data_IF_673126682535
#
_entry.id   IF_673126682535
#
_cell.length_a   1.000
_cell.length_b   1.000
_cell.length_c   1.000
_cell.angle_alpha   90.00
_cell.angle_beta   90.00
_cell.angle_gamma   90.00
#
_symmetry.space_group_name_H-M   'P 1'
#
loop_
_entity.id
_entity.type
_entity.pdbx_description
1 polymer ?
#
# COMPACT_ATOMS: atom_id res chain seq x y z
N UNK A 1 -23.67 4.89 66.31
CA UNK A 1 -24.74 4.41 65.51
C UNK A 1 -24.36 5.42 64.51
N UNK A 2 -23.74 5.29 63.55
CA UNK A 2 -23.21 6.15 62.27
C UNK A 2 -24.31 6.75 61.40
N UNK A 3 -23.33 7.95 61.23
CA UNK A 3 -24.17 8.66 59.87
C UNK A 3 -24.23 8.26 58.60
N UNK A 4 -24.76 7.95 57.83
CA UNK A 4 -24.72 7.73 56.42
C UNK A 4 -23.47 8.19 55.49
N UNK A 5 -22.77 8.13 55.03
CA UNK A 5 -22.24 8.27 54.23
C UNK A 5 -22.30 8.45 52.83
N UNK A 6 -21.99 9.25 52.18
CA UNK A 6 -22.73 9.18 50.35
C UNK A 6 -21.40 8.38 49.61
N UNK A 7 -22.01 7.52 49.08
CA UNK A 7 -21.04 6.95 47.88
C UNK A 7 -20.59 7.75 46.81
N UNK A 8 -19.70 7.96 46.45
CA UNK A 8 -18.80 8.14 44.88
C UNK A 8 -18.23 7.11 44.83
N UNK A 9 -18.47 6.61 43.09
CA UNK A 9 -17.93 5.20 42.93
C UNK A 9 -18.25 3.99 42.34
N UNK A 10 -19.04 4.52 41.00
CA UNK A 10 -19.65 3.13 40.22
C UNK A 10 -19.53 3.46 38.96
N UNK A 11 -19.08 4.82 38.33
CA UNK A 11 -19.65 5.03 37.20
C UNK A 11 -18.35 5.10 35.94
N UNK A 12 -17.18 4.56 36.66
CA UNK A 12 -16.45 4.41 35.57
C UNK A 12 -15.82 3.61 34.77
N UNK A 13 -16.21 2.20 35.57
CA UNK A 13 -15.47 0.80 35.37
C UNK A 13 -16.61 0.45 34.01
N UNK A 14 -18.32 0.51 33.99
CA UNK A 14 -18.62 0.24 32.59
C UNK A 14 -18.24 0.42 30.89
N UNK A 15 -17.67 2.52 31.11
CA UNK A 15 -17.30 2.87 29.60
C UNK A 15 -15.82 1.88 29.36
N UNK A 16 -15.15 1.43 30.28
CA UNK A 16 -14.23 0.23 29.93
C UNK A 16 -13.99 -0.85 29.38
N UNK A 17 -15.45 -1.21 29.89
CA UNK A 17 -15.30 -2.53 28.87
C UNK A 17 -16.32 -2.68 27.13
N UNK A 18 -16.52 -1.72 27.19
CA UNK A 18 -17.30 -1.65 25.57
C UNK A 18 -15.60 -0.91 24.48
N UNK A 19 -15.00 -1.18 24.68
CA UNK A 19 -13.55 -0.68 24.20
C UNK A 19 -12.78 -1.87 23.38
N UNK A 20 -13.55 -3.24 23.80
CA UNK A 20 -12.49 -4.53 23.59
C UNK A 20 -13.26 -5.19 22.35
N UNK A 21 -14.18 -3.94 21.41
CA UNK A 21 -14.13 -4.70 20.02
C UNK A 21 -14.23 -4.06 18.84
N UNK A 22 -12.95 -3.76 18.66
CA UNK A 22 -11.92 -3.39 17.24
C UNK A 22 -11.77 -4.55 16.36
N UNK A 23 -12.16 -4.71 15.30
CA UNK A 23 -11.91 -5.96 14.29
C UNK A 23 -10.11 -5.20 14.02
N UNK A 24 -9.51 -6.58 13.84
CA UNK A 24 -8.11 -6.83 14.06
C UNK A 24 -7.38 -6.57 12.85
N UNK A 25 -6.86 -5.11 12.84
CA UNK A 25 -6.59 -4.57 11.90
C UNK A 25 -4.67 -4.30 12.07
N UNK A 26 -4.25 -5.45 11.84
CA UNK A 26 -2.58 -6.01 12.01
C UNK A 26 -1.58 -5.16 11.46
N UNK A 27 -2.03 -3.77 11.03
CA UNK A 27 -1.08 -3.40 10.65
C UNK A 27 -0.16 -2.30 11.35
N UNK A 28 -0.43 -2.06 12.34
CA UNK A 28 -0.44 -1.57 13.73
C UNK A 28 0.57 -1.98 14.57
N UNK A 29 0.62 -3.08 14.56
CA UNK A 29 1.03 -3.68 16.07
C UNK A 29 2.68 -4.00 15.90
N UNK A 30 3.43 -3.01 14.63
CA UNK A 30 4.73 -3.57 14.36
C UNK A 30 5.69 -2.21 15.48
N UNK A 31 4.83 -1.15 16.27
CA UNK A 31 5.45 -0.20 16.97
C UNK A 31 5.64 -0.93 18.37
N UNK A 32 5.56 -1.84 19.01
CA UNK A 32 5.82 -2.47 20.23
C UNK A 32 7.49 -2.59 20.47
N UNK A 33 8.16 -2.11 21.14
CA UNK A 33 9.17 -1.33 21.94
C UNK A 33 9.86 -3.36 22.06
N UNK A 34 8.87 -4.29 22.46
CA UNK A 34 9.83 -5.96 22.30
C UNK A 34 8.27 -6.31 22.11
N UNK A 35 8.23 -6.99 20.59
CA UNK A 35 7.66 -7.93 20.46
C UNK A 35 7.78 -9.18 20.88
N UNK A 36 6.75 -10.04 21.59
CA UNK A 36 7.70 -11.55 21.86
C UNK A 36 8.06 -12.24 20.80
N UNK A 37 8.75 -13.32 20.85
CA UNK A 37 9.33 -13.94 19.93
C UNK A 37 8.12 -14.50 18.95
N UNK A 38 7.90 -14.16 17.85
CA UNK A 38 6.88 -14.61 17.11
C UNK A 38 7.20 -16.18 16.61
N UNK A 39 6.05 -17.28 16.68
CA UNK A 39 6.29 -18.64 16.06
C UNK A 39 7.50 -18.58 14.76
N UNK A 40 8.34 -19.24 14.50
CA UNK A 40 8.75 -19.52 13.42
C UNK A 40 7.83 -19.77 12.41
N UNK A 41 7.01 -20.88 12.84
CA UNK A 41 5.84 -21.19 11.83
C UNK A 41 4.72 -19.96 11.23
N UNK A 42 4.93 -19.01 12.27
CA UNK A 42 4.02 -18.51 12.03
C UNK A 42 4.48 -16.94 10.93
N UNK A 43 5.40 -17.01 11.04
CA UNK A 43 6.41 -16.11 10.07
C UNK A 43 6.79 -16.77 8.57
N UNK A 44 6.56 -17.90 8.60
CA UNK A 44 6.95 -18.56 7.16
C UNK A 44 6.07 -18.82 6.68
N UNK A 45 4.53 -18.58 7.22
CA UNK A 45 3.16 -18.97 6.49
C UNK A 45 3.00 -17.18 6.36
N UNK A 46 3.26 -16.19 7.22
CA UNK A 46 3.52 -14.82 6.46
C UNK A 46 4.02 -15.17 4.66
N UNK A 47 5.16 -15.37 4.99
CA UNK A 47 6.05 -15.43 4.02
C UNK A 47 5.59 -16.17 2.68
N UNK A 48 5.04 -17.53 2.89
CA UNK A 48 4.10 -18.61 2.16
C UNK A 48 3.28 -17.65 1.47
N UNK A 49 2.09 -16.76 1.92
CA UNK A 49 0.86 -16.09 1.56
C UNK A 49 1.20 -15.21 0.67
N UNK A 50 2.58 -14.36 1.27
CA UNK A 50 3.07 -13.39 0.68
C UNK A 50 3.39 -14.11 -1.13
N UNK A 51 4.28 -14.39 -1.09
CA UNK A 51 4.39 -15.59 -2.26
C UNK A 51 4.13 -16.20 -2.65
N UNK A 52 2.71 -16.61 -2.86
CA UNK A 52 1.64 -17.48 -3.31
C UNK A 52 0.99 -17.14 -4.17
N UNK A 53 0.80 -15.36 -4.06
CA UNK A 53 0.08 -14.18 -4.49
C UNK A 53 1.02 -14.02 -5.73
N UNK A 54 0.31 -14.05 -6.98
CA UNK A 54 1.07 -13.36 -7.94
C UNK A 54 1.68 -12.26 -8.23
N UNK A 55 0.75 -10.97 -7.01
CA UNK A 55 1.25 -10.01 -6.86
C UNK A 55 2.62 -9.61 -5.88
N UNK A 56 2.69 -10.96 -4.74
CA UNK A 56 3.43 -10.17 -4.32
C UNK A 56 5.13 -10.77 -5.14
N UNK A 57 5.02 -11.76 -5.79
CA UNK A 57 6.05 -12.47 -7.00
C UNK A 57 6.41 -11.16 -7.57
N UNK A 58 5.78 -10.23 -8.01
CA UNK A 58 5.74 -9.28 -9.05
C UNK A 58 6.53 -8.23 -8.05
N UNK A 59 5.81 -7.72 -6.86
CA UNK A 59 6.41 -6.58 -6.30
C UNK A 59 8.20 -7.02 -5.97
N UNK A 60 8.37 -8.55 -5.12
CA UNK A 60 9.31 -8.74 -4.96
C UNK A 60 10.11 -8.61 -6.24
N UNK A 61 9.84 -9.10 -7.79
CA UNK A 61 10.81 -8.64 -8.87
C UNK A 61 10.91 -7.19 -9.17
N UNK A 62 10.05 -6.62 -8.46
CA UNK A 62 9.92 -5.04 -8.53
C UNK A 62 11.02 -4.95 -7.93
N UNK A 63 11.38 -4.60 -6.85
CA UNK A 63 12.27 -4.62 -5.79
C UNK A 63 13.93 -4.99 -6.22
N UNK A 64 13.94 -6.18 -6.78
CA UNK A 64 14.96 -6.41 -7.70
C UNK A 64 15.47 -6.24 -8.74
N UNK A 65 14.62 -5.80 -9.35
CA UNK A 65 14.91 -5.21 -10.89
C UNK A 65 15.25 -3.43 -10.01
N UNK A 66 14.88 -2.69 -9.37
CA UNK A 66 15.40 -1.36 -8.94
C UNK A 66 17.04 -1.31 -7.80
N UNK A 67 16.88 -2.74 -7.24
CA UNK A 67 18.21 -2.98 -6.77
C UNK A 67 19.14 -3.48 -7.83
N UNK A 68 19.08 -3.50 -9.18
CA UNK A 68 19.89 -4.07 -9.74
C UNK A 68 19.92 -2.39 -10.47
N UNK A 69 19.13 -1.58 -10.66
CA UNK A 69 19.04 -0.28 -11.40
C UNK A 69 20.34 0.27 -10.76
N UNK A 70 19.93 0.70 -9.09
CA UNK A 70 20.98 1.09 -8.44
C UNK A 70 22.15 0.91 -8.23
N UNK A 71 22.80 -0.60 -8.77
CA UNK A 71 23.69 -1.36 -8.21
C UNK A 71 24.52 -0.73 -9.42
N UNK A 72 23.68 -1.40 -11.17
CA UNK A 72 24.26 -1.18 -12.28
C UNK A 72 24.76 0.54 -12.52
N UNK A 73 23.82 1.36 -11.65
CA UNK A 73 24.00 2.41 -11.89
C UNK A 73 23.74 3.36 -13.50
N UNK A 74 23.23 2.58 -14.28
CA UNK A 74 22.90 2.79 -15.67
C UNK A 74 24.04 2.08 -16.61
N UNK A 75 25.12 1.74 -16.40
CA UNK A 75 26.34 1.11 -16.99
C UNK A 75 25.86 -0.37 -17.48
N UNK A 76 26.30 -0.14 -18.58
CA UNK A 76 26.06 -1.75 -19.78
C UNK A 76 27.03 -2.85 -18.76
N UNK A 77 26.45 -3.70 -18.10
CA UNK A 77 26.91 -4.97 -17.86
C UNK A 77 25.82 -6.03 -17.34
N UNK A 78 26.62 -7.28 -16.41
CA UNK A 78 25.51 -8.27 -16.74
C UNK A 78 24.31 -7.53 -15.35
N UNK A 79 24.74 -6.86 -14.62
CA UNK A 79 23.40 -6.58 -13.66
C UNK A 79 22.46 -6.16 -14.65
N UNK A 80 22.60 -4.70 -15.19
CA UNK A 80 21.81 -4.40 -16.34
C UNK A 80 21.06 -5.27 -17.08
N UNK A 81 21.44 -6.71 -17.12
CA UNK A 81 20.69 -7.15 -17.71
C UNK A 81 19.66 -8.14 -17.22
N UNK A 82 20.38 -8.30 -16.21
CA UNK A 82 19.11 -8.82 -14.66
C UNK A 82 18.22 -7.53 -14.34
N UNK A 83 18.08 -6.54 -14.42
CA UNK A 83 17.43 -5.59 -14.63
C UNK A 83 16.16 -6.00 -15.18
N UNK A 84 16.71 -5.86 -16.77
CA UNK A 84 16.13 -5.73 -18.07
C UNK A 84 15.33 -7.20 -17.94
N UNK A 85 15.76 -8.13 -17.74
CA UNK A 85 15.19 -9.52 -17.22
C UNK A 85 14.24 -9.65 -16.46
N UNK A 86 15.06 -8.99 -15.22
CA UNK A 86 13.37 -9.04 -14.01
C UNK A 86 12.26 -7.97 -14.34
N UNK A 87 13.18 -7.42 -15.54
CA UNK A 87 11.90 -6.14 -15.75
C UNK A 87 10.51 -6.78 -16.83
N UNK A 88 11.09 -7.78 -17.23
CA UNK A 88 10.03 -8.33 -18.36
C UNK A 88 9.37 -9.45 -17.39
N UNK A 89 9.82 -10.57 -17.11
CA UNK A 89 9.36 -11.60 -16.10
C UNK A 89 8.01 -9.84 -15.46
N UNK A 90 8.22 -9.27 -15.43
CA UNK A 90 7.20 -8.75 -14.11
C UNK A 90 6.11 -8.37 -14.87
N UNK A 91 6.17 -8.33 -16.15
CA UNK A 91 4.63 -7.84 -17.52
C UNK A 91 4.25 -9.63 -17.16
N UNK A 92 4.91 -10.29 -17.23
CA UNK A 92 4.20 -11.84 -17.01
C UNK A 92 3.11 -11.62 -16.36
N UNK A 93 3.07 -11.39 -15.05
CA UNK A 93 2.27 -11.44 -14.07
C UNK A 93 0.99 -10.28 -13.68
N UNK A 94 1.27 -9.80 -15.01
CA UNK A 94 0.32 -8.25 -15.55
C UNK A 94 -0.52 -8.56 -16.30
N UNK A 95 -0.58 -9.73 -16.94
CA UNK A 95 -1.42 -10.24 -17.90
C UNK A 95 -2.80 -10.32 -17.49
N UNK A 96 -4.07 -9.90 -17.74
CA UNK A 96 -5.41 -9.57 -17.48
C UNK A 96 -5.45 -8.80 -16.32
N UNK A 97 -4.32 -7.79 -15.82
CA UNK A 97 -4.96 -6.60 -14.98
C UNK A 97 -5.69 -5.32 -15.39
N UNK A 98 -5.29 -5.13 -17.09
CA UNK A 98 -5.71 -4.11 -17.81
C UNK A 98 -8.07 -4.56 -17.32
N UNK A 99 -7.74 -5.40 -17.18
CA UNK A 99 -9.78 -5.64 -16.97
C UNK A 99 -9.59 -5.91 -15.41
N UNK A 100 -8.77 -6.35 -14.82
CA UNK A 100 -8.96 -5.71 -12.76
C UNK A 100 -9.11 -4.76 -12.93
N UNK A 101 -8.12 -3.39 -13.41
CA UNK A 101 -8.45 -2.04 -13.25
C UNK A 101 -9.34 -1.39 -13.34
N UNK A 102 -10.14 -2.19 -14.82
CA UNK A 102 -11.70 -1.41 -15.25
C UNK A 102 -12.73 -1.87 -14.22
N UNK A 103 -12.61 -3.37 -13.81
CA UNK A 103 -13.42 -3.90 -12.97
C UNK A 103 -14.32 -2.63 -12.17
N UNK A 104 -13.57 -1.63 -10.93
CA UNK A 104 -14.59 -0.85 -10.74
C UNK A 104 -15.43 -0.33 -11.68
N UNK A 105 -15.23 0.50 -12.80
CA UNK A 105 -16.14 1.04 -13.88
C UNK A 105 -17.29 0.21 -14.13
N UNK A 106 -17.25 -1.46 -14.76
CA UNK A 106 -17.70 -2.42 -15.33
C UNK A 106 -18.87 -2.78 -14.13
N UNK A 107 -18.59 -2.83 -13.07
CA UNK A 107 -19.29 -3.03 -12.08
C UNK A 107 -20.52 -2.33 -11.72
N UNK A 108 -19.50 -0.98 -11.26
CA UNK A 108 -19.97 0.61 -10.68
C UNK A 108 -20.06 1.50 -11.99
N UNK A 109 -20.54 0.93 -12.82
CA UNK A 109 -20.71 2.62 -13.77
C UNK A 109 -21.40 3.62 -13.39
N UNK A 110 -22.28 3.58 -12.62
CA UNK A 110 -23.18 5.33 -12.16
C UNK A 110 -22.03 6.04 -11.14
N UNK A 111 -22.84 7.26 -11.00
CA UNK A 111 -22.17 8.12 -10.19
C UNK A 111 -22.55 7.62 -8.83
N UNK A 112 -21.98 7.87 -7.70
CA UNK A 112 -22.38 7.47 -6.74
C UNK A 112 -22.35 8.83 -5.83
N UNK A 113 -23.87 9.35 -5.36
CA UNK A 113 -24.62 10.27 -5.67
C UNK A 113 -24.02 10.77 -3.61
N UNK A 114 -23.27 9.86 -2.62
CA UNK A 114 -22.88 9.96 -1.44
C UNK A 114 -21.18 10.65 -1.49
N UNK A 115 -20.53 10.34 -2.28
CA UNK A 115 -19.20 11.19 -2.51
C UNK A 115 -19.43 12.43 -3.21
N UNK A 116 -18.43 13.81 -3.46
CA UNK A 116 -17.73 14.23 -4.31
C UNK A 116 -17.70 14.06 -5.33
N UNK A 117 -18.39 14.59 -6.40
CA UNK A 117 -18.46 14.22 -8.11
C UNK A 117 -16.93 14.22 -8.38
N UNK A 118 -16.42 15.15 -8.15
CA UNK A 118 -14.46 15.00 -8.92
C UNK A 118 -13.90 14.07 -7.85
N UNK A 119 -14.44 13.75 -6.81
CA UNK A 119 -13.53 12.32 -6.27
C UNK A 119 -13.48 11.02 -7.09
N UNK A 120 -15.55 10.97 -7.06
CA UNK A 120 -15.64 9.95 -7.56
C UNK A 120 -14.99 9.63 -9.21
N UNK A 121 -14.95 11.00 -10.33
CA UNK A 121 -14.64 11.03 -11.23
C UNK A 121 -13.28 10.86 -11.59
N UNK A 122 -12.20 10.97 -10.70
CA UNK A 122 -10.80 10.78 -10.18
C UNK A 122 -10.26 9.38 -10.19
N UNK A 123 -11.32 8.38 -9.04
CA UNK A 123 -11.17 7.70 -8.98
C UNK A 123 -11.57 6.31 -10.17
N UNK A 124 -12.90 6.89 -11.02
CA UNK A 124 -12.63 6.21 -12.56
C UNK A 124 -11.33 6.56 -13.36
N UNK A 125 -11.26 7.95 -13.64
CA UNK A 125 -10.29 7.83 -14.31
C UNK A 125 -8.90 7.27 -14.07
N UNK A 126 -8.35 6.88 -12.97
CA UNK A 126 -7.31 6.48 -12.12
C UNK A 126 -7.46 4.86 -12.60
N UNK A 127 -8.62 4.06 -12.49
CA UNK A 127 -8.71 2.72 -13.33
C UNK A 127 -8.95 2.79 -14.73
N UNK A 128 -9.09 3.38 -15.39
CA UNK A 128 -8.66 3.91 -16.88
C UNK A 128 -6.84 4.08 -17.30
N UNK A 129 -6.36 4.87 -16.75
CA UNK A 129 -5.08 5.09 -16.18
C UNK A 129 -4.25 3.74 -15.99
N UNK A 130 -4.47 3.47 -15.28
CA UNK A 130 -4.29 1.52 -14.87
C UNK A 130 -4.31 0.49 -15.46
N UNK A 131 -5.43 0.69 -16.21
CA UNK A 131 -5.30 -0.15 -17.44
C UNK A 131 -4.12 0.05 -18.21
N UNK A 132 -4.26 1.53 -19.01
CA UNK A 132 -3.99 1.86 -19.98
C UNK A 132 -2.07 1.61 -19.92
N UNK A 133 -1.94 1.99 -18.20
CA UNK A 133 -0.41 0.75 -17.61
C UNK A 133 0.22 -0.68 -17.98
N UNK A 134 -0.98 -1.44 -17.64
CA UNK A 134 -0.92 -2.75 -17.63
C UNK A 134 -1.00 -3.25 -19.14
N UNK A 135 -2.11 -2.30 -19.99
CA UNK A 135 -2.12 -2.71 -21.52
C UNK A 135 -1.11 -2.59 -22.56
N UNK A 136 -0.15 -1.18 -21.76
CA UNK A 136 0.64 -0.90 -22.39
C UNK A 136 1.84 -1.83 -22.30
N UNK A 137 2.30 -2.35 -20.99
CA UNK A 137 2.96 -3.07 -20.50
C UNK A 137 3.05 -4.68 -21.55
N UNK A 138 1.61 -4.91 -21.56
CA UNK A 138 1.71 -6.13 -22.40
C UNK A 138 1.54 -6.09 -23.87
N UNK A 139 1.71 -5.20 -24.41
CA UNK A 139 2.36 -5.04 -25.75
C UNK A 139 3.69 -4.85 -25.85
N UNK A 140 4.29 -4.07 -24.86
CA UNK A 140 5.88 -4.32 -24.95
C UNK A 140 6.34 -5.90 -24.46
N UNK A 141 5.67 -6.08 -23.71
CA UNK A 141 6.16 -7.79 -23.47
C UNK A 141 5.96 -8.73 -24.53
N UNK A 142 4.88 -8.60 -25.83
CA UNK A 142 4.84 -8.99 -26.60
C UNK A 142 6.01 -8.69 -27.37
N UNK A 143 6.25 -7.93 -27.83
CA UNK A 143 7.64 -7.48 -28.31
C UNK A 143 9.22 -8.06 -28.09
N UNK A 144 8.60 -7.86 -26.77
CA UNK A 144 10.14 -9.07 -25.95
C UNK A 144 10.05 -10.18 -26.36
N UNK A 145 8.88 -10.84 -26.36
CA UNK A 145 8.86 -12.42 -26.97
C UNK A 145 8.44 -12.72 -28.23
N UNK A 146 8.85 -11.37 -29.30
CA UNK A 146 8.88 -11.64 -30.69
C UNK A 146 7.82 -12.06 -31.25
N UNK A 147 6.19 -11.46 -30.75
CA UNK A 147 5.09 -11.12 -31.75
C UNK A 147 5.07 -9.91 -32.12
N UNK A 148 5.38 -8.76 -31.60
CA UNK A 148 5.18 -7.56 -32.19
C UNK A 148 6.52 -6.57 -32.65
N UNK A 149 6.33 -6.45 -34.09
CA UNK A 149 7.89 -5.78 -34.07
C UNK A 149 7.75 -3.81 -34.38
N UNK A 150 6.59 -3.90 -34.72
CA UNK A 150 6.47 -2.36 -35.01
C UNK A 150 6.94 -1.41 -33.62
N UNK A 151 8.19 -0.88 -33.89
CA UNK A 151 9.12 -0.48 -33.36
C UNK A 151 8.45 1.24 -32.77
N UNK A 152 7.68 2.03 -33.23
CA UNK A 152 6.44 3.12 -33.10
C UNK A 152 5.66 2.76 -32.19
N UNK A 153 4.77 1.98 -32.68
CA UNK A 153 3.99 1.08 -31.45
C UNK A 153 4.52 0.84 -30.12
N UNK A 154 5.24 -0.09 -30.17
CA UNK A 154 5.96 -0.53 -29.18
C UNK A 154 6.50 0.99 -28.29
N UNK A 155 7.24 1.71 -28.82
CA UNK A 155 7.36 3.18 -28.16
C UNK A 155 6.44 4.00 -27.60
N UNK A 156 5.70 4.28 -28.13
CA UNK A 156 4.31 5.13 -27.65
C UNK A 156 3.43 4.16 -26.93
N UNK A 157 3.27 2.53 -26.56
CA UNK A 157 2.76 1.90 -25.74
C UNK A 157 3.69 1.59 -24.23
N UNK A 158 4.86 2.13 -24.52
CA UNK A 158 5.54 2.14 -22.86
C UNK A 158 5.72 3.17 -22.65
N UNK A 159 5.70 4.58 -23.58
CA UNK A 159 5.45 5.71 -23.16
C UNK A 159 3.94 6.25 -22.49
N UNK A 160 3.13 5.66 -22.97
CA UNK A 160 1.83 5.73 -22.56
C UNK A 160 0.83 5.19 -21.12
N UNK A 161 2.20 3.82 -21.42
CA UNK A 161 1.85 3.08 -20.30
C UNK A 161 2.93 3.38 -18.74
N UNK A 162 3.73 4.39 -18.89
CA UNK A 162 4.41 5.24 -18.65
C UNK A 162 3.68 6.50 -17.48
N UNK A 163 3.14 7.18 -18.44
CA UNK A 163 2.28 8.21 -18.30
C UNK A 163 0.67 7.60 -17.79
N UNK A 164 -0.12 6.66 -17.64
CA UNK A 164 -0.81 5.92 -17.03
C UNK A 164 -0.56 5.55 -15.83
N UNK A 165 0.32 5.62 -15.58
CA UNK A 165 1.13 5.08 -14.07
C UNK A 165 1.19 6.30 -13.64
N UNK A 166 1.69 7.22 -14.09
CA UNK A 166 2.18 8.75 -13.40
C UNK A 166 0.93 9.34 -12.94
N UNK A 167 -0.18 9.41 -13.92
CA UNK A 167 -1.31 10.23 -13.55
C UNK A 167 -2.12 9.30 -12.67
N UNK A 168 -2.18 8.04 -12.21
CA UNK A 168 -3.10 7.08 -11.70
C UNK A 168 -2.05 7.31 -10.12
N UNK A 169 -0.90 7.56 -10.25
CA UNK A 169 0.06 8.07 -9.10
C UNK A 169 -0.43 8.80 -8.17
N UNK A 170 -0.55 10.46 -9.32
CA UNK A 170 -1.08 11.65 -8.89
C UNK A 170 -2.37 11.63 -8.27
N UNK A 171 -3.50 11.11 -8.72
CA UNK A 171 -5.00 10.71 -8.58
C UNK A 171 -4.44 10.18 -7.22
N UNK A 172 -3.56 9.03 -6.99
CA UNK A 172 -3.42 8.92 -5.29
C UNK A 172 -3.33 9.96 -4.50
N UNK A 173 -2.49 10.23 -4.52
CA UNK A 173 -1.75 11.15 -3.73
C UNK A 173 -3.11 12.28 -3.44
N UNK A 174 -3.94 13.00 -4.20
CA UNK A 174 -4.92 13.92 -4.45
C UNK A 174 -6.08 13.15 -3.34
N UNK A 175 -6.03 11.95 -3.50
CA UNK A 175 -7.45 10.47 -3.22
C UNK A 175 -7.21 10.52 -0.97
N UNK A 176 -5.43 10.45 -1.22
CA UNK A 176 -5.17 10.04 -0.11
C UNK A 176 -5.08 11.28 1.09
N UNK A 177 -4.80 12.42 0.03
CA UNK A 177 -5.17 13.58 0.81
C UNK A 177 -6.43 14.03 1.43
N UNK A 178 -7.45 13.78 0.36
CA UNK A 178 -8.49 13.99 0.53
C UNK A 178 -9.16 12.84 1.92
N UNK A 179 -8.79 11.75 2.00
CA UNK A 179 -9.25 11.33 3.21
C UNK A 179 -8.71 11.19 4.01
N UNK A 180 -7.28 11.94 4.48
CA UNK A 180 -6.59 12.11 5.54
C UNK A 180 -7.32 13.64 6.00
N UNK A 181 -7.79 14.55 5.22
CA UNK A 181 -8.48 15.70 5.55
C UNK A 181 -9.46 15.23 6.24
N UNK A 182 -10.60 14.30 5.69
CA UNK A 182 -11.41 13.91 6.42
C UNK A 182 -11.37 13.08 7.61
N UNK A 183 -10.46 12.46 8.02
CA UNK A 183 -10.20 11.89 9.26
C UNK A 183 -9.86 12.73 10.20
N UNK A 184 -8.87 13.96 9.88
CA UNK A 184 -7.85 14.42 10.54
C UNK A 184 -8.95 16.10 11.01
N UNK A 185 -9.26 16.47 10.04
CA UNK A 185 -10.13 17.83 9.71
C UNK A 185 -10.60 18.36 11.23
N UNK A 186 -10.63 19.10 11.95
CA UNK A 186 -11.20 19.33 13.16
C UNK A 186 -12.63 20.10 12.87
N UNK A 187 -14.12 19.13 13.06
CA UNK A 187 -15.45 20.28 12.44
C UNK A 187 -15.56 21.29 13.62
N UNK A 188 -16.49 22.05 12.89
CA UNK A 188 -16.90 23.60 13.72
C UNK A 188 -17.58 23.41 15.20
N UNK A 189 -17.79 23.71 15.47
CA UNK A 189 -18.08 23.37 17.15
C UNK A 189 -17.57 22.49 17.91
N UNK A 190 -16.38 21.34 17.44
CA UNK A 190 -15.75 20.54 17.94
C UNK A 190 -15.48 20.68 19.04
N UNK A 191 -15.45 20.22 20.88
CA UNK A 191 -14.54 19.98 22.01
C UNK A 191 -13.61 19.16 21.31
N UNK A 192 -12.24 19.97 22.44
CA UNK A 192 -11.04 19.47 22.24
C UNK A 192 -10.96 17.95 22.34
N UNK A 193 -11.71 17.36 23.65
CA UNK A 193 -11.53 15.96 23.89
C UNK A 193 -11.82 15.26 22.83
N UNK A 194 -13.55 15.73 22.33
CA UNK A 194 -14.09 14.31 21.38
C UNK A 194 -13.25 14.73 19.94
N UNK A 195 -12.17 15.68 20.03
CA UNK A 195 -11.47 15.76 18.40
C UNK A 195 -10.38 14.87 19.05
N UNK A 196 -9.87 14.44 20.12
CA UNK A 196 -8.55 13.96 20.41
C UNK A 196 -9.03 12.35 20.30
N UNK A 197 -10.56 11.90 21.24
CA UNK A 197 -10.61 10.48 21.02
C UNK A 197 -11.11 10.08 20.16
N UNK A 198 -11.82 10.99 19.10
CA UNK A 198 -12.35 10.88 17.36
C UNK A 198 -10.76 10.72 16.22
N UNK A 199 -9.29 11.34 17.08
CA UNK A 199 -7.98 11.10 16.57
C UNK A 199 -7.89 9.74 16.62
N UNK A 200 -7.81 9.31 17.90
CA UNK A 200 -7.11 7.69 18.50
C UNK A 200 -7.73 6.72 18.50
N UNK A 201 -9.47 7.01 18.13
CA UNK A 201 -10.30 6.32 17.27
C UNK A 201 -10.01 5.64 15.67
N UNK A 202 -9.65 6.75 15.27
CA UNK A 202 -9.46 6.69 13.47
C UNK A 202 -7.77 6.46 13.52
N UNK A 203 -6.84 6.57 14.84
CA UNK A 203 -5.24 6.32 14.19
C UNK A 203 -4.69 5.66 13.66
N UNK A 204 -5.03 4.04 13.43
CA UNK A 204 -5.04 3.30 12.69
C UNK A 204 -4.87 3.55 11.20
N UNK A 205 -6.16 4.33 10.74
CA UNK A 205 -6.48 4.48 9.33
C UNK A 205 -6.07 5.58 9.04
N UNK A 206 -5.76 6.81 10.28
CA UNK A 206 -5.06 8.24 9.80
C UNK A 206 -3.33 7.08 9.46
N UNK A 207 -2.89 6.08 9.97
CA UNK A 207 -1.58 5.85 9.38
C UNK A 207 -1.98 4.92 8.56
N UNK A 208 -2.65 4.06 8.00
CA UNK A 208 -3.07 3.61 6.74
C UNK A 208 -2.66 4.76 5.72
N UNK A 209 -3.66 5.84 5.49
CA UNK A 209 -3.76 6.56 4.70
C UNK A 209 -2.37 7.39 4.19
N UNK A 210 -1.53 7.89 5.54
CA UNK A 210 -0.21 7.92 5.67
C UNK A 210 0.49 7.42 4.67
N UNK A 211 0.54 6.11 5.27
CA UNK A 211 1.77 5.17 4.37
C UNK A 211 1.24 5.13 2.48
N UNK A 212 -0.29 4.97 2.46
CA UNK A 212 -0.40 5.43 1.12
C UNK A 212 -0.15 6.62 0.21
N UNK A 213 -0.33 7.65 1.05
CA UNK A 213 0.23 9.16 0.37
C UNK A 213 1.66 9.12 0.26
N UNK A 214 2.69 8.51 1.06
CA UNK A 214 3.94 8.78 1.00
C UNK A 214 4.48 7.18 0.24
N UNK A 215 3.35 6.39 -0.15
CA UNK A 215 3.94 5.84 -1.39
C UNK A 215 3.44 6.11 -2.86
N UNK A 216 2.28 7.05 -2.72
CA UNK A 216 1.74 7.17 -3.88
C UNK A 216 2.95 8.47 -4.41
N UNK A 217 3.22 8.84 -3.10
CA UNK A 217 4.29 10.76 -3.81
C UNK A 217 5.48 9.95 -4.30
N UNK A 218 6.02 9.32 -3.62
CA UNK A 218 7.50 8.47 -3.93
C UNK A 218 7.12 7.49 -5.69
N UNK A 219 5.92 7.16 -5.91
CA UNK A 219 5.35 6.39 -7.27
C UNK A 219 5.96 7.39 -8.30
N UNK A 220 4.74 8.82 -7.60
CA UNK A 220 5.01 9.79 -8.96
C UNK A 220 6.15 10.22 -9.23
N UNK A 221 7.56 10.41 -8.03
CA UNK A 221 8.45 11.03 -8.29
C UNK A 221 9.14 9.81 -8.80
N UNK A 222 9.14 8.38 -8.66
CA UNK A 222 10.07 7.50 -9.22
C UNK A 222 9.63 7.25 -11.27
N UNK A 223 8.16 7.55 -11.11
CA UNK A 223 7.47 8.04 -12.63
C UNK A 223 7.96 9.34 -13.73
N UNK A 224 8.51 10.32 -12.95
CA UNK A 224 9.51 11.50 -13.03
C UNK A 224 10.61 10.67 -13.99
N UNK A 225 11.21 10.14 -12.77
CA UNK A 225 12.76 9.67 -13.15
C UNK A 225 12.76 8.53 -14.28
N UNK A 226 11.55 8.04 -14.65
CA UNK A 226 11.70 7.10 -15.62
C UNK A 226 11.19 7.69 -16.96
N UNK A 227 10.43 8.90 -17.41
CA UNK A 227 9.63 9.19 -18.08
C UNK A 227 10.96 10.28 -18.19
N UNK A 228 11.84 10.36 -17.71
CA UNK A 228 13.41 11.29 -18.32
C UNK A 228 12.68 13.02 -17.82
N UNK A 229 11.47 13.07 -17.23
CA UNK A 229 10.94 14.64 -17.20
C UNK A 229 11.96 15.59 -16.38
N UNK A 230 13.04 15.33 -15.64
CA UNK A 230 13.98 15.36 -15.19
C UNK A 230 15.11 14.93 -15.30
N UNK A 231 16.45 15.16 -15.41
CA UNK A 231 17.52 14.39 -15.62
C UNK A 231 18.19 13.63 -14.69
N UNK A 232 17.16 12.92 -13.55
CA UNK A 232 17.87 12.35 -12.43
C UNK A 232 18.86 11.32 -13.09
N UNK A 233 20.21 11.08 -11.92
CA UNK A 233 21.20 9.83 -12.13
C UNK A 233 20.17 8.61 -11.80
N UNK A 234 20.67 7.37 -12.86
CA UNK A 234 19.80 6.06 -12.48
C UNK A 234 20.21 5.32 -11.24
N UNK A 235 20.84 5.73 -10.26
CA UNK A 235 20.99 5.48 -8.78
C UNK A 235 19.94 6.27 -7.98
N UNK A 236 19.73 7.61 -8.74
CA UNK A 236 18.47 8.36 -7.84
C UNK A 236 16.89 8.19 -8.14
N UNK A 237 16.71 7.03 -9.36
CA UNK A 237 16.12 6.51 -9.96
C UNK A 237 15.28 4.95 -9.24
N UNK A 238 16.71 4.84 -9.10
CA UNK A 238 16.88 3.41 -8.59
C UNK A 238 16.39 2.93 -7.26
N UNK A 239 16.97 4.40 -6.52
CA UNK A 239 16.51 4.09 -5.32
C UNK A 239 14.87 4.88 -4.94
N UNK A 240 14.81 5.20 -5.65
CA UNK A 240 13.19 5.47 -5.57
C UNK A 240 12.45 4.60 -5.98
N UNK A 241 12.63 3.60 -6.81
CA UNK A 241 12.22 2.21 -7.13
C UNK A 241 12.19 0.95 -5.68
N UNK A 242 13.30 1.27 -5.17
CA UNK A 242 13.45 0.50 -4.35
C UNK A 242 12.68 0.84 -3.14
N UNK A 243 12.49 1.91 -2.43
CA UNK A 243 11.61 2.43 -1.80
C UNK A 243 9.80 2.22 -2.06
N UNK A 244 9.56 2.74 -3.22
CA UNK A 244 8.63 2.16 -3.77
C UNK A 244 8.14 0.46 -4.15
N UNK A 245 8.84 -0.09 -4.29
CA UNK A 245 8.82 -1.44 -4.68
C UNK A 245 8.78 -1.87 -3.18
N UNK A 246 9.60 -1.48 -2.16
CA UNK A 246 9.92 -2.36 -0.71
C UNK A 246 8.17 -1.96 -0.13
N UNK A 247 7.55 -0.91 -0.30
CA UNK A 247 6.83 0.23 0.22
C UNK A 247 5.07 -0.80 0.01
N UNK A 248 5.65 -1.45 -1.75
CA UNK A 248 4.25 -2.39 -2.04
C UNK A 248 4.41 -3.54 -1.53
N UNK A 249 5.39 -4.33 -1.21
CA UNK A 249 5.51 -5.55 -0.49
C UNK A 249 4.99 -5.22 1.04
N UNK A 250 5.20 -4.56 1.67
CA UNK A 250 4.82 -4.35 2.78
C UNK A 250 3.67 -4.09 3.08
N UNK A 251 2.79 -3.10 2.18
CA UNK A 251 1.02 -2.96 1.86
C UNK A 251 0.66 -4.18 1.69
N UNK A 252 1.51 -5.72 0.91
CA UNK A 252 0.94 -6.35 0.27
C UNK A 252 1.03 -7.71 1.55
N UNK A 253 2.00 -7.54 2.63
CA UNK A 253 2.11 -8.58 3.27
C UNK A 253 1.06 -8.46 4.43
N UNK A 254 0.55 -9.77 4.78
CA UNK A 254 -0.38 -10.19 5.46
C UNK A 254 0.06 -9.98 6.93
N UNK A 255 -1.04 -9.25 7.34
CA UNK A 255 -0.86 -8.81 9.04
C UNK A 255 -0.83 -9.97 9.66
N UNK A 256 0.62 -10.29 10.51
CA UNK A 256 1.03 -11.42 11.01
C UNK A 256 -0.22 -11.49 12.40
N UNK A 257 -0.09 -12.67 12.73
CA UNK A 257 -1.09 -13.11 13.49
C UNK A 257 -0.52 -12.41 15.33
N UNK A 258 -1.71 -12.15 15.90
CA UNK A 258 -1.09 -11.53 17.10
C UNK A 258 -0.48 -12.29 17.78
N UNK A 259 0.67 -11.52 18.76
CA UNK A 259 1.39 -12.84 19.32
C UNK A 259 0.62 -13.45 20.20
N UNK A 260 0.97 -14.91 20.25
CA UNK A 260 0.19 -15.42 21.81
C UNK A 260 0.15 -15.01 23.10
N UNK A 261 -0.89 -14.76 23.74
CA UNK A 261 -0.79 -14.20 24.57
C UNK A 261 -0.04 -15.32 26.01
N UNK A 262 0.95 -14.97 26.55
CA UNK A 262 1.73 -15.57 27.60
C UNK A 262 0.77 -16.68 28.48
N UNK A 263 0.72 -17.90 27.94
CA UNK A 263 -0.50 -18.78 29.12
C UNK A 263 0.65 -18.55 30.60
N UNK A 264 0.08 -17.95 31.78
CA UNK A 264 0.33 -17.72 32.69
C UNK A 264 -0.93 -19.23 33.14
N UNK A 265 -0.16 -20.14 33.46
CA UNK A 265 -0.49 -21.32 34.36
C UNK A 265 0.25 -21.04 35.05
N UNK A 266 -0.86 -20.45 36.47
CA UNK A 266 -1.00 -20.39 37.92
C UNK A 266 -0.01 -21.75 38.10
N UNK A 267 1.13 -22.14 38.68
CA UNK A 267 1.73 -23.04 39.62
C UNK A 267 1.01 -22.94 41.10
N UNK A 268 -0.03 -23.56 40.84
CA UNK A 268 -1.25 -24.05 42.21
C UNK A 268 -0.05 -24.66 42.70
N UNK A 269 0.93 -24.37 43.74
CA UNK A 269 1.28 -24.93 45.20
C UNK A 269 0.89 -26.50 45.62
N UNK A 270 1.82 -27.13 45.21
CA UNK A 270 1.65 -27.88 45.95
C UNK A 270 1.96 -28.06 47.32
N UNK A 271 1.56 -28.20 48.23
CA UNK A 271 1.94 -28.58 49.63
C UNK A 271 1.31 -29.94 50.04
#
# INVERSE_FOLDING_TARGET
>A
SDPKATGIGTHSAQALSHLACAPDLGVVTVFRRNPPPMSYKAQLKGVQQFLDKSDGRDKLLATVQYVAMFISAGQPGDVKKVQASVAAARKVFRIMRPLESLNPIIQNPTLNSNRPLVLELLAKLKSVLMAIYFGGDNIVWASQAGILQNKTLILRAQKASLYGWAGGSVIGVITELHELQGLTARRVGEVEEVYQARLEKNGAEITRHLLLLVHSLVQALLAVGLLELRPWKPRTVGMLGIIASALNCYMLFPALPAPAKASTKSFAKVA
#
